data_IF_253222423065
#
_entry.id   IF_253222423065
#
_cell.length_a   1.000
_cell.length_b   1.000
_cell.length_c   1.000
_cell.angle_alpha   90.00
_cell.angle_beta   90.00
_cell.angle_gamma   90.00
#
_symmetry.space_group_name_H-M   'P 1'
#
loop_
_entity.id
_entity.type
_entity.pdbx_description
1 polymer ?
#
# COMPACT_ATOMS: atom_id res chain seq x y z
N UNK A 1 -15.23 8.08 -8.66
CA UNK A 1 -14.60 7.24 -7.48
C UNK A 1 -14.31 5.58 -8.04
N UNK A 2 -13.24 5.22 -8.28
CA UNK A 2 -13.13 4.15 -8.29
C UNK A 2 -13.20 2.99 -6.85
N UNK A 3 -13.62 2.06 -7.24
CA UNK A 3 -13.87 1.07 -5.80
C UNK A 3 -13.36 -0.87 -6.66
N UNK A 4 -12.66 -0.97 -5.14
CA UNK A 4 -12.06 -2.69 -5.68
C UNK A 4 -13.05 -3.46 -4.31
N UNK A 5 -12.81 -4.64 -4.37
CA UNK A 5 -12.86 -5.88 -3.97
C UNK A 5 -12.28 -6.18 -2.96
N UNK A 6 -11.77 -5.84 -1.61
CA UNK A 6 -11.43 -6.54 -0.87
C UNK A 6 -11.22 -7.54 0.55
N UNK A 7 -11.32 -8.48 0.32
CA UNK A 7 -11.82 -9.03 1.59
C UNK A 7 -12.96 -9.73 1.39
N UNK A 8 -13.82 -9.42 0.27
CA UNK A 8 -14.79 -9.18 0.28
C UNK A 8 -15.77 -8.29 0.36
N UNK A 9 -15.34 -6.91 1.02
CA UNK A 9 -15.63 -5.59 1.08
C UNK A 9 -15.19 -4.61 -0.14
N UNK A 10 -16.43 -4.04 -0.36
CA UNK A 10 -16.05 -2.49 -1.36
C UNK A 10 -14.96 -1.70 -0.46
N UNK A 11 -14.13 -1.30 -1.43
CA UNK A 11 -13.29 -0.30 -0.58
C UNK A 11 -12.75 1.00 -1.82
N UNK A 12 -12.16 1.49 -1.12
CA UNK A 12 -11.87 2.46 -2.37
C UNK A 12 -10.08 2.87 -1.71
N UNK A 13 -9.06 3.45 -2.24
CA UNK A 13 -7.88 3.38 -2.15
C UNK A 13 -7.18 5.31 -1.74
N UNK A 14 -6.62 6.15 -0.80
CA UNK A 14 -6.10 7.14 -0.64
C UNK A 14 -4.36 6.88 -0.59
N UNK A 15 -3.93 7.56 -1.11
CA UNK A 15 -2.82 8.42 -1.34
C UNK A 15 -2.28 9.15 -0.30
N UNK A 16 -1.83 8.91 1.12
CA UNK A 16 -1.41 9.71 2.03
C UNK A 16 -0.01 10.13 2.38
N UNK A 17 0.84 10.33 2.98
CA UNK A 17 1.70 10.92 3.53
C UNK A 17 2.36 10.63 4.97
N UNK A 18 3.22 9.85 5.05
CA UNK A 18 3.73 9.53 6.27
C UNK A 18 4.34 10.84 7.16
N UNK A 19 4.40 11.73 8.15
CA UNK A 19 4.58 12.92 8.46
C UNK A 19 6.05 12.79 8.01
N UNK A 20 6.78 11.85 8.78
CA UNK A 20 8.42 11.51 9.58
C UNK A 20 9.33 12.05 8.20
N UNK A 21 8.94 11.07 7.19
CA UNK A 21 10.24 11.43 6.08
C UNK A 21 8.78 11.26 4.97
N UNK A 22 7.85 11.79 4.33
CA UNK A 22 6.93 12.11 3.31
C UNK A 22 6.53 10.68 2.19
N UNK A 23 7.40 9.20 3.04
CA UNK A 23 6.66 8.41 2.00
C UNK A 23 5.30 7.73 2.31
N UNK A 24 4.91 6.90 0.61
CA UNK A 24 3.70 6.68 0.20
C UNK A 24 3.13 6.01 1.46
N UNK A 25 1.56 6.53 1.80
CA UNK A 25 0.57 5.81 2.74
C UNK A 25 -0.44 5.38 2.00
N UNK A 26 -0.55 3.77 1.96
CA UNK A 26 -1.92 3.57 1.17
C UNK A 26 -2.83 3.55 2.21
N UNK A 27 -4.25 4.11 2.08
CA UNK A 27 -5.18 3.87 2.87
C UNK A 27 -6.45 3.03 2.68
N UNK A 28 -7.07 2.16 2.94
CA UNK A 28 -7.48 1.50 2.79
C UNK A 28 -8.95 2.35 2.98
N UNK A 29 -9.82 2.43 2.60
CA UNK A 29 -11.06 3.15 3.12
C UNK A 29 -12.68 2.34 2.54
N UNK A 30 -13.43 2.48 3.68
CA UNK A 30 -15.04 1.57 3.25
C UNK A 30 -15.91 2.64 2.44
N UNK A 31 -17.06 2.18 2.21
CA UNK A 31 -17.53 3.37 0.91
C UNK A 31 -18.24 4.14 2.19
N UNK A 32 -18.75 4.19 3.48
CA UNK A 32 -18.89 4.76 4.09
C UNK A 32 -18.30 6.16 4.86
N UNK A 33 -16.80 5.59 4.41
CA UNK A 33 -15.49 6.50 4.61
C UNK A 33 -14.82 6.54 5.90
N UNK A 34 -15.41 5.44 6.55
CA UNK A 34 -14.26 4.34 8.08
C UNK A 34 -13.19 4.11 7.27
N UNK A 35 -12.25 4.42 7.78
CA UNK A 35 -10.67 4.31 7.46
C UNK A 35 -10.16 2.54 7.86
N UNK A 36 -10.25 1.63 6.99
CA UNK A 36 -10.44 0.27 7.04
C UNK A 36 -8.93 -0.12 7.83
N UNK A 37 -7.82 -0.35 6.70
CA UNK A 37 -6.52 -0.38 7.08
C UNK A 37 -5.90 0.44 6.46
N UNK A 38 -4.66 0.70 6.69
CA UNK A 38 -3.54 1.16 5.96
C UNK A 38 -2.73 -0.05 5.36
N UNK A 39 -2.46 -0.02 4.38
CA UNK A 39 -2.06 -1.44 3.94
C UNK A 39 -0.05 -1.26 3.28
N UNK A 40 0.34 -0.22 4.12
CA UNK A 40 1.46 0.25 3.96
C UNK A 40 2.38 0.01 5.10
N UNK A 41 3.87 0.06 5.18
CA UNK A 41 4.30 -0.30 6.38
C UNK A 41 5.82 0.87 6.33
N UNK A 42 5.75 1.90 6.93
CA UNK A 42 7.08 2.82 6.91
C UNK A 42 8.21 2.34 7.57
N UNK A 43 9.06 2.08 6.82
CA UNK A 43 10.56 1.87 7.20
C UNK A 43 11.06 3.07 7.38
N UNK A 44 12.57 2.78 8.33
CA UNK A 44 13.25 4.16 8.18
C UNK A 44 13.72 4.93 7.04
N UNK A 45 13.96 3.54 5.70
CA UNK A 45 14.90 4.55 4.48
C UNK A 45 13.72 5.25 4.01
N UNK A 46 14.16 6.58 3.80
CA UNK A 46 13.82 7.76 2.97
C UNK A 46 13.50 6.91 1.23
N UNK A 47 12.27 7.13 0.62
CA UNK A 47 12.06 6.48 -0.61
C UNK A 47 11.99 8.05 -1.16
N UNK A 48 12.39 7.78 -2.50
CA UNK A 48 13.21 8.82 -3.26
C UNK A 48 11.69 9.48 -4.70
N UNK A 49 10.61 8.74 -4.43
CA UNK A 49 9.58 8.91 -5.22
C UNK A 49 8.61 8.47 -4.30
N UNK A 50 7.06 9.63 -4.65
CA UNK A 50 6.14 9.47 -3.68
C UNK A 50 5.11 8.09 -4.20
N UNK A 51 5.49 7.49 -5.43
CA UNK A 51 5.19 6.56 -6.15
C UNK A 51 5.21 5.31 -4.94
N UNK A 52 6.56 4.98 -4.25
CA UNK A 52 7.15 3.70 -3.80
C UNK A 52 6.76 3.87 -2.55
N UNK A 53 6.08 2.08 -1.99
CA UNK A 53 6.37 1.86 -0.68
C UNK A 53 6.61 0.53 -0.35
N UNK A 54 6.47 0.13 1.07
CA UNK A 54 6.80 -1.06 1.27
C UNK A 54 5.12 -1.54 1.95
N UNK A 55 4.85 -3.07 1.09
CA UNK A 55 3.99 -3.29 1.65
C UNK A 55 3.40 -4.12 2.91
N UNK A 56 2.71 -3.84 3.54
CA UNK A 56 2.76 -4.71 4.76
C UNK A 56 2.06 -6.35 4.62
N UNK A 57 2.82 -6.86 3.70
CA UNK A 57 2.18 -8.36 3.80
C UNK A 57 2.40 -8.82 4.64
N UNK A 58 2.69 -8.68 5.80
CA UNK A 58 2.40 -9.70 7.06
C UNK A 58 1.17 -9.52 7.93
N UNK A 59 1.00 -8.47 8.07
CA UNK A 59 -0.82 -7.60 8.68
C UNK A 59 -1.52 -7.98 7.45
N UNK A 60 -1.45 -7.79 6.29
CA UNK A 60 -2.27 -7.55 5.18
C UNK A 60 -1.79 -8.34 4.29
N UNK A 61 -1.95 -10.19 4.47
CA UNK A 61 -1.05 -11.15 3.64
C UNK A 61 -2.20 -10.66 2.15
N UNK A 62 -3.27 -10.49 1.45
CA UNK A 62 -4.07 -10.41 0.87
C UNK A 62 -3.34 -8.82 0.00
N UNK A 63 -2.76 -8.27 0.06
CA UNK A 63 -2.04 -6.91 -0.02
C UNK A 63 -1.73 -6.80 -1.55
N UNK A 64 -0.65 -7.60 -1.05
CA UNK A 64 0.35 -7.95 -2.83
C UNK A 64 -0.52 -8.18 -3.72
N UNK A 65 -1.82 -9.29 -3.68
CA UNK A 65 -2.00 -9.78 -5.12
C UNK A 65 -3.26 -8.75 -5.38
N UNK A 66 -3.75 -8.11 -4.43
CA UNK A 66 -5.07 -7.22 -4.14
C UNK A 66 -4.56 -6.15 -5.31
N UNK A 67 -3.50 -5.36 -4.64
CA UNK A 67 -2.65 -4.55 -6.08
C UNK A 67 -2.29 -5.04 -7.57
N UNK A 68 -2.06 -6.15 -7.60
CA UNK A 68 -1.28 -6.91 -8.78
C UNK A 68 -2.81 -6.70 -9.15
N UNK A 69 -3.46 -7.78 -8.78
CA UNK A 69 -5.35 -8.15 -9.16
C UNK A 69 -5.83 -7.21 -10.25
N UNK A 70 -5.70 -5.78 -9.46
CA UNK A 70 -6.48 -4.60 -9.60
C UNK A 70 -5.80 -3.71 -10.82
N UNK A 71 -4.32 -3.81 -11.16
CA UNK A 71 -3.78 -3.65 -11.65
C UNK A 71 -3.08 -2.24 -11.11
N UNK A 72 -2.92 -1.87 -9.98
CA UNK A 72 -2.48 -0.78 -8.97
C UNK A 72 -1.12 0.01 -9.03
N UNK A 73 -0.39 -1.44 -8.99
CA UNK A 73 1.05 -1.55 -9.17
C UNK A 73 1.51 -2.55 -9.20
N UNK A 74 3.17 -2.07 -9.05
CA UNK A 74 4.14 -3.74 -9.55
C UNK A 74 4.85 -4.16 -8.54
N UNK A 75 5.28 -4.83 -8.15
CA UNK A 75 6.45 -5.58 -7.36
C UNK A 75 7.98 -5.13 -7.96
N UNK A 76 9.02 -5.05 -7.46
CA UNK A 76 9.59 -3.94 -7.68
C UNK A 76 10.57 -5.28 -7.71
N UNK A 77 10.47 -6.19 -7.10
CA UNK A 77 11.41 -6.79 -6.97
C UNK A 77 12.64 -7.41 -5.66
N UNK A 78 12.13 -5.85 -5.16
CA UNK A 78 13.55 -5.51 -4.02
C UNK A 78 12.57 -5.37 -2.30
N UNK A 79 13.29 -6.56 -1.66
CA UNK A 79 12.76 -6.60 -0.15
C UNK A 79 13.42 -5.82 0.81
N UNK A 80 13.02 -5.14 1.98
CA UNK A 80 13.68 -4.48 2.91
C UNK A 80 12.82 -5.50 4.13
N UNK A 81 14.15 -5.77 4.80
CA UNK A 81 13.71 -6.85 6.31
C UNK A 81 13.85 -5.26 7.37
N UNK A 82 12.98 -5.69 8.48
CA UNK A 82 12.99 -5.11 9.29
C UNK A 82 12.13 -5.93 10.68
N UNK A 83 13.09 -6.32 11.81
CA UNK A 83 12.90 -7.27 13.10
C UNK A 83 13.25 -8.21 11.77
N UNK A 84 11.89 -9.25 11.93
CA UNK A 84 12.37 -10.89 11.86
C UNK A 84 10.96 -11.07 10.58
N UNK A 85 10.92 -9.39 9.39
CA UNK A 85 9.55 -9.41 8.77
C UNK A 85 10.30 -8.92 7.82
N UNK A 86 10.28 -9.18 6.38
CA UNK A 86 10.61 -8.49 5.16
C UNK A 86 9.28 -7.96 4.32
N UNK A 87 9.70 -6.71 4.20
CA UNK A 87 8.26 -5.87 3.09
C UNK A 87 9.09 -5.86 1.81
N UNK A 88 8.42 -6.50 0.89
CA UNK A 88 8.24 -5.77 -0.66
C UNK A 88 7.95 -4.41 -1.26
N UNK A 89 9.36 -3.91 -1.61
CA UNK A 89 8.66 -2.52 -2.47
C UNK A 89 7.72 -2.64 -3.38
N UNK A 90 6.85 -1.54 -3.72
CA UNK A 90 5.86 -1.63 -4.86
C UNK A 90 5.80 0.24 -5.59
N UNK A 91 5.68 -0.35 -7.01
CA UNK A 91 5.76 1.44 -7.04
C UNK A 91 4.36 1.37 -7.69
N UNK A 92 3.67 2.28 -6.92
CA UNK A 92 1.78 2.15 -7.47
C UNK A 92 1.79 3.56 -8.87
N UNK A 93 0.80 2.96 -9.03
CA UNK A 93 0.36 3.62 -10.40
C UNK A 93 -0.79 4.44 -9.54
N UNK A 94 -0.27 5.77 -9.10
CA UNK A 94 -1.33 6.64 -8.31
C UNK A 94 -2.18 7.25 -9.22
N UNK A 95 -2.15 7.48 -10.62
CA UNK A 95 -3.10 7.75 -11.61
C UNK A 95 -4.36 6.65 -11.43
N UNK A 96 -4.02 5.71 -11.03
CA UNK A 96 -5.27 4.28 -11.16
C UNK A 96 -5.97 4.28 -10.10
N UNK A 97 -5.77 4.94 -8.43
CA UNK A 97 -6.82 4.54 -7.97
C UNK A 97 -7.75 5.08 -7.04
#
# INVERSE_FOLDING_TARGET
MKTYLYNGEQVFLKAESYRNNGNLALVMVSLDGTIRDVITVNLNSGLQSDSLCFIDSNNHPLAESFICENGLGVNMGVMEQSGFCQYPLFHIFLDSL
#
